data_IF_754023313433
#
_entry.id   IF_754023313433
#
_cell.length_a   1.000
_cell.length_b   1.000
_cell.length_c   1.000
_cell.angle_alpha   90.00
_cell.angle_beta   90.00
_cell.angle_gamma   90.00
#
_symmetry.space_group_name_H-M   'P 1'
#
loop_
_entity.id
_entity.type
_entity.pdbx_description
1 polymer ?
#
# COMPACT_ATOMS: atom_id res chain seq x y z
N UNK A 1 22.33 14.70 -12.88
CA UNK A 1 23.33 14.33 -11.44
C UNK A 1 22.43 12.85 -11.11
N UNK A 2 23.36 11.69 -11.11
CA UNK A 2 22.67 10.48 -10.86
C UNK A 2 23.34 10.18 -9.19
N UNK A 3 21.99 9.87 -8.83
CA UNK A 3 21.99 10.30 -7.30
C UNK A 3 22.29 8.27 -7.08
N UNK A 4 22.47 8.47 -5.89
CA UNK A 4 22.78 6.89 -5.44
C UNK A 4 22.42 5.77 -5.14
N UNK A 5 21.79 5.29 -6.64
CA UNK A 5 20.41 4.21 -6.27
C UNK A 5 21.29 2.79 -5.59
N UNK A 6 22.42 3.16 -5.62
CA UNK A 6 23.51 1.47 -5.19
C UNK A 6 23.59 1.42 -3.58
N UNK A 7 23.28 2.84 -2.73
CA UNK A 7 23.37 3.25 -1.89
C UNK A 7 21.98 2.43 -0.72
N UNK A 8 21.05 2.91 -1.36
CA UNK A 8 19.59 2.75 -1.40
C UNK A 8 18.85 0.84 -1.40
N UNK A 9 19.66 0.71 -2.46
CA UNK A 9 20.01 -1.28 -2.72
C UNK A 9 20.54 -1.68 -1.67
N UNK A 10 21.78 -1.43 -1.28
CA UNK A 10 22.62 -2.13 -0.72
C UNK A 10 22.16 -2.13 0.87
N UNK A 11 21.65 -0.81 1.33
CA UNK A 11 20.46 -1.19 2.71
C UNK A 11 19.55 -1.52 2.93
N UNK A 12 18.36 -1.01 1.83
CA UNK A 12 17.44 -2.21 1.86
C UNK A 12 17.73 -3.76 1.76
N UNK A 13 18.46 -4.21 1.60
CA UNK A 13 19.35 -5.30 1.63
C UNK A 13 19.76 -5.65 2.82
N UNK A 14 19.86 -4.73 3.48
CA UNK A 14 20.64 -5.04 5.07
C UNK A 14 20.14 -4.63 6.15
N UNK A 15 18.98 -3.82 5.91
CA UNK A 15 18.00 -3.31 7.62
C UNK A 15 16.98 -3.36 7.80
N UNK A 16 16.17 -4.26 6.51
CA UNK A 16 14.69 -4.31 7.46
C UNK A 16 14.86 -5.74 8.06
N UNK A 17 14.50 -5.34 9.46
CA UNK A 17 14.19 -6.33 10.86
C UNK A 17 13.32 -6.13 11.01
N UNK A 18 11.72 -7.44 10.77
CA UNK A 18 11.12 -7.16 11.53
C UNK A 18 10.70 -8.01 12.22
N UNK A 19 10.63 -8.64 13.56
CA UNK A 19 10.37 -9.98 14.43
C UNK A 19 8.81 -10.10 14.30
N UNK A 20 8.69 -11.07 13.29
CA UNK A 20 7.26 -11.64 13.48
C UNK A 20 7.61 -12.70 14.45
N UNK A 21 6.21 -12.43 15.66
CA UNK A 21 6.06 -13.74 16.49
C UNK A 21 5.82 -15.19 15.39
N UNK A 22 6.72 -15.79 15.74
CA UNK A 22 7.01 -17.62 15.46
C UNK A 22 5.23 -18.21 15.51
N UNK A 23 4.97 -17.48 16.71
CA UNK A 23 3.32 -18.35 16.34
C UNK A 23 2.68 -17.00 15.73
N UNK A 24 2.89 -16.67 14.57
CA UNK A 24 1.46 -16.37 13.11
C UNK A 24 1.24 -17.89 12.52
N UNK A 25 0.39 -18.60 13.38
CA UNK A 25 -0.61 -19.40 12.59
C UNK A 25 -1.49 -18.21 12.08
N UNK A 26 -2.17 -18.35 11.15
CA UNK A 26 -3.58 -17.64 10.08
C UNK A 26 -4.69 -17.81 10.97
N UNK A 27 -5.13 -17.47 12.05
CA UNK A 27 -6.04 -17.35 12.59
C UNK A 27 -7.13 -17.11 11.56
N UNK A 28 -7.62 -17.91 11.02
CA UNK A 28 -9.49 -17.34 10.81
C UNK A 28 -10.31 -16.15 11.50
N UNK A 29 -10.86 -14.92 11.03
CA UNK A 29 -11.51 -14.16 11.86
C UNK A 29 -11.95 -14.66 12.73
N UNK A 30 -11.80 -15.15 14.09
CA UNK A 30 -12.17 -15.24 15.24
C UNK A 30 -11.63 -14.00 16.13
N UNK A 31 -12.42 -12.79 15.99
CA UNK A 31 -12.33 -11.59 16.98
C UNK A 31 -10.53 -11.67 18.04
N UNK A 32 -9.90 -11.10 17.67
CA UNK A 32 -8.83 -10.90 18.21
C UNK A 32 -8.67 -9.39 19.20
N UNK A 33 -9.30 -9.61 20.28
CA UNK A 33 -9.59 -8.01 20.62
C UNK A 33 -8.30 -7.59 21.00
N UNK A 34 -7.61 -6.36 20.35
CA UNK A 34 -6.91 -5.42 20.91
C UNK A 34 -7.14 -4.47 22.35
N UNK A 35 -6.51 -4.78 22.76
CA UNK A 35 -7.01 -3.74 24.18
C UNK A 35 -7.21 -2.03 23.94
N UNK A 36 -8.55 -2.06 24.71
CA UNK A 36 -9.36 -0.46 24.89
C UNK A 36 -10.20 -0.89 23.03
N UNK A 37 -11.48 -1.46 23.00
CA UNK A 37 -12.30 -1.53 21.82
C UNK A 37 -12.91 -0.55 21.10
N UNK A 38 -11.39 0.52 20.71
CA UNK A 38 -12.32 1.18 19.12
C UNK A 38 -12.85 -0.24 18.80
N UNK A 39 -14.18 -0.07 18.62
CA UNK A 39 -14.99 -0.29 17.61
C UNK A 39 -15.05 0.48 16.50
N UNK A 40 -14.37 0.55 14.96
CA UNK A 40 -14.12 1.23 14.20
C UNK A 40 -15.18 1.50 13.45
N UNK A 41 -16.28 2.76 13.59
CA UNK A 41 -17.08 2.72 12.11
C UNK A 41 -16.50 2.80 10.90
N UNK A 42 -17.16 2.38 9.97
CA UNK A 42 -16.64 2.81 9.01
C UNK A 42 -17.58 3.65 7.45
N UNK A 43 -17.17 4.26 7.42
CA UNK A 43 -18.40 4.96 6.37
C UNK A 43 -18.91 4.66 5.53
N UNK A 44 -20.35 4.40 5.21
CA UNK A 44 -20.84 3.84 4.28
C UNK A 44 -20.26 4.60 2.81
N UNK A 45 -20.25 3.44 2.05
CA UNK A 45 -19.67 4.02 0.72
C UNK A 45 -21.14 4.72 -0.47
N UNK A 46 -21.58 5.71 -0.77
CA UNK A 46 -22.29 5.88 -1.78
C UNK A 46 -22.59 5.42 -3.33
N UNK A 47 -23.30 4.20 -3.74
CA UNK A 47 -22.96 4.14 -5.14
C UNK A 47 -23.72 5.01 -5.97
N UNK A 48 -24.22 5.89 -5.63
CA UNK A 48 -25.21 6.96 -6.40
C UNK A 48 -23.97 8.42 -7.21
N UNK A 49 -22.80 8.54 -6.62
CA UNK A 49 -21.98 9.21 -7.18
C UNK A 49 -21.23 9.59 -8.33
N UNK A 50 -21.58 10.00 -9.47
CA UNK A 50 -21.34 9.92 -11.19
C UNK A 50 -19.58 10.43 -10.61
N UNK A 51 -18.87 9.25 -11.28
CA UNK A 51 -17.45 9.80 -11.66
C UNK A 51 -17.17 10.44 -12.13
N UNK A 52 -16.92 12.06 -11.14
CA UNK A 52 -16.23 13.10 -11.03
C UNK A 52 -14.25 13.08 -10.99
N UNK A 53 -13.67 11.74 -10.73
CA UNK A 53 -12.45 11.53 -10.24
C UNK A 53 -11.74 12.09 -11.11
N UNK A 54 -10.93 13.21 -10.46
CA UNK A 54 -9.93 13.41 -11.26
C UNK A 54 -8.22 13.36 -10.72
N UNK A 55 -7.03 13.88 -11.35
CA UNK A 55 -5.79 13.48 -10.87
C UNK A 55 -5.20 15.06 -9.78
N UNK A 56 -5.60 15.40 -8.56
CA UNK A 56 -5.41 16.62 -7.96
C UNK A 56 -4.51 16.79 -7.30
N UNK A 57 -3.07 17.48 -7.42
CA UNK A 57 -1.67 17.52 -7.09
C UNK A 57 -1.31 18.52 -6.36
N UNK A 58 -2.37 19.15 -5.58
CA UNK A 58 -1.98 20.21 -4.75
C UNK A 58 -3.28 19.68 -2.76
N UNK A 59 -2.56 18.35 -2.38
CA UNK A 59 -3.11 18.00 -1.44
C UNK A 59 -3.09 18.48 -0.08
N UNK A 60 -3.86 18.18 0.51
CA UNK A 60 -3.38 18.67 2.39
C UNK A 60 -4.12 17.77 2.78
N UNK A 61 -3.98 17.63 4.44
CA UNK A 61 -4.02 16.67 5.27
C UNK A 61 -5.33 16.62 5.63
N UNK A 62 -5.51 15.37 6.17
CA UNK A 62 -7.31 14.87 6.72
C UNK A 62 -6.86 14.05 7.76
N UNK A 63 -8.29 13.59 8.28
CA UNK A 63 -8.38 12.44 9.29
C UNK A 63 -7.58 11.14 8.91
N UNK A 64 -6.95 10.34 10.23
CA UNK A 64 -6.74 8.75 9.78
C UNK A 64 -7.87 7.98 9.66
N UNK A 65 -9.07 8.34 10.01
CA UNK A 65 -10.64 7.50 9.81
C UNK A 65 -10.83 7.63 7.87
N UNK A 66 -10.62 8.42 7.71
CA UNK A 66 -10.81 8.51 6.41
C UNK A 66 -9.89 7.72 5.45
N UNK A 67 -8.51 7.57 5.72
CA UNK A 67 -7.52 6.90 5.25
C UNK A 67 -7.89 5.01 5.70
N UNK A 68 -8.19 4.92 6.87
CA UNK A 68 -8.60 3.33 6.88
C UNK A 68 -9.81 2.84 6.44
N UNK A 69 -10.72 3.82 6.69
CA UNK A 69 -11.65 3.47 5.47
C UNK A 69 -11.25 3.10 3.98
N UNK A 70 -10.85 3.98 3.58
CA UNK A 70 -10.28 3.54 2.25
C UNK A 70 -9.27 2.18 1.88
N UNK A 71 -8.66 2.05 2.71
CA UNK A 71 -7.54 0.94 2.96
C UNK A 71 -9.11 -0.22 3.17
N UNK A 72 -10.04 -0.42 4.05
CA UNK A 72 -10.77 -1.13 4.48
C UNK A 72 -11.36 -1.85 2.94
N UNK A 73 -12.08 -0.75 2.08
CA UNK A 73 -13.22 -0.84 1.20
C UNK A 73 -12.14 -1.19 0.04
N UNK A 74 -11.00 -0.85 -0.25
CA UNK A 74 -9.77 -0.97 -1.33
C UNK A 74 -9.15 -2.46 -1.20
N UNK A 75 -8.45 -2.35 -0.12
CA UNK A 75 -7.44 -3.07 -0.34
C UNK A 75 -7.20 -4.50 0.53
N UNK A 76 -8.49 -4.80 1.92
CA UNK A 76 -8.38 -6.15 2.35
C UNK A 76 -8.71 -7.50 2.00
N UNK A 77 -7.64 -8.36 2.51
CA UNK A 77 -8.60 -9.61 2.27
C UNK A 77 -9.99 -9.46 2.94
N UNK A 78 -10.79 -10.09 1.52
CA UNK A 78 -12.69 -10.17 2.12
C UNK A 78 -12.22 -11.85 2.53
N UNK A 79 -11.89 -12.63 1.28
CA UNK A 79 -11.60 -14.26 2.17
C UNK A 79 -10.52 -15.12 1.52
N UNK A 80 -10.15 -16.00 1.82
CA UNK A 80 -8.76 -16.39 1.57
C UNK A 80 -8.90 -18.19 1.52
N UNK A 81 -8.59 -19.08 0.68
CA UNK A 81 -8.94 -20.15 0.52
C UNK A 81 -7.16 -20.91 -0.14
N UNK A 82 -6.38 -21.81 0.75
CA UNK A 82 -5.63 -22.64 0.46
C UNK A 82 -5.89 -23.69 -0.96
N UNK A 83 -5.53 -23.68 -2.26
CA UNK A 83 -5.80 -24.55 -3.14
C UNK A 83 -5.19 -25.46 -3.63
N UNK A 84 -5.50 -26.66 -4.22
CA UNK A 84 -4.89 -28.05 -3.98
C UNK A 84 -3.37 -27.86 -4.52
N UNK A 85 -2.81 -27.11 -4.83
CA UNK A 85 -1.24 -26.24 -5.34
C UNK A 85 -0.61 -25.57 -4.00
N UNK A 86 -1.23 -25.77 -2.72
CA UNK A 86 -0.60 -25.12 -1.26
C UNK A 86 -0.31 -23.68 -1.58
N UNK A 87 -1.44 -23.14 -2.69
CA UNK A 87 -1.31 -21.70 -2.90
C UNK A 87 -2.15 -21.21 -2.34
N UNK A 88 -2.04 -19.73 -1.22
CA UNK A 88 -2.69 -19.58 -0.66
C UNK A 88 -3.69 -17.86 -1.52
N UNK A 89 -4.58 -18.33 -2.10
CA UNK A 89 -5.73 -17.43 -2.73
C UNK A 89 -6.40 -16.62 -1.88
N UNK A 90 -6.19 -14.99 -2.45
CA UNK A 90 -7.54 -14.15 -1.19
C UNK A 90 -8.11 -13.88 -2.40
N UNK A 91 -9.78 -13.31 -1.79
CA UNK A 91 -10.26 -12.34 -2.53
C UNK A 91 -10.41 -10.77 -1.94
N UNK A 92 -10.23 -10.02 -2.68
CA UNK A 92 -9.62 -8.57 -2.40
C UNK A 92 -10.76 -8.02 -3.44
N UNK A 93 -11.18 -6.76 -3.06
CA UNK A 93 -12.12 -5.68 -3.42
C UNK A 93 -11.79 -5.02 -4.86
N UNK A 94 -9.70 -5.26 -5.25
CA UNK A 94 -9.45 -5.13 -6.49
C UNK A 94 -9.63 -6.69 -7.41
N UNK A 95 -9.25 -6.72 -8.57
CA UNK A 95 -9.35 -8.05 -9.29
C UNK A 95 -7.44 -7.80 -9.69
N UNK A 96 -7.13 -8.97 -9.42
CA UNK A 96 -5.82 -9.87 -9.90
C UNK A 96 -6.08 -10.83 -10.50
N UNK A 97 -4.51 -11.15 -11.49
CA UNK A 97 -4.60 -11.87 -12.81
C UNK A 97 -4.77 -13.13 -11.82
N UNK A 98 -5.24 -14.32 -11.96
CA UNK A 98 -5.63 -15.36 -11.44
C UNK A 98 -5.82 -15.31 -9.88
N UNK A 99 -6.20 -14.16 -9.12
CA UNK A 99 -6.74 -14.39 -8.08
C UNK A 99 -4.93 -14.24 -7.22
N UNK A 100 -4.13 -14.09 -7.89
CA UNK A 100 -2.37 -14.28 -6.96
C UNK A 100 -2.46 -13.08 -6.32
N UNK A 101 -3.00 -11.74 -6.43
CA UNK A 101 -2.53 -10.39 -5.26
C UNK A 101 -1.43 -10.25 -5.07
N UNK A 102 0.00 -10.17 -6.17
CA UNK A 102 0.94 -10.06 -5.91
C UNK A 102 1.32 -9.03 -5.00
N UNK A 103 0.82 -7.91 -4.86
CA UNK A 103 1.15 -6.21 -4.23
C UNK A 103 0.78 -6.53 -2.20
N UNK A 104 1.57 -5.62 -1.82
CA UNK A 104 1.34 -5.35 -0.61
C UNK A 104 1.47 -3.62 -0.68
N UNK A 105 0.91 -3.30 0.91
CA UNK A 105 1.07 -1.50 0.52
C UNK A 105 1.20 -0.95 1.90
N UNK A 106 2.48 -0.17 1.26
CA UNK A 106 3.03 0.64 2.13
C UNK A 106 2.24 2.09 1.89
N UNK A 107 2.45 2.81 3.26
CA UNK A 107 1.87 3.77 3.23
C UNK A 107 2.66 4.98 4.37
N UNK A 108 3.27 5.42 3.68
CA UNK A 108 4.00 7.44 4.20
C UNK A 108 2.94 8.26 4.64
N UNK A 109 3.68 8.65 5.77
CA UNK A 109 2.37 9.87 6.49
C UNK A 109 3.49 11.03 6.55
N UNK A 110 3.16 12.30 6.64
CA UNK A 110 3.44 13.31 6.94
C UNK A 110 2.46 14.46 7.06
N UNK A 111 2.34 15.33 8.29
CA UNK A 111 1.44 15.83 8.97
C UNK A 111 -0.04 15.88 8.76
N UNK A 112 -0.47 14.30 8.79
CA UNK A 112 -1.64 13.89 8.94
C UNK A 112 -1.99 14.56 10.73
N UNK A 113 -3.47 14.46 11.03
CA UNK A 113 -4.08 15.03 12.26
C UNK A 113 -3.56 14.57 13.45
N UNK A 114 -4.34 13.17 13.42
CA UNK A 114 -4.62 12.14 14.15
C UNK A 114 -3.63 10.61 13.66
N UNK A 115 -2.16 10.79 13.16
CA UNK A 115 -1.76 9.77 12.31
C UNK A 115 -0.17 9.89 12.64
N UNK A 116 0.53 9.80 13.41
CA UNK A 116 2.03 10.02 13.64
C UNK A 116 2.88 9.96 11.85
N UNK A 117 4.19 11.01 11.54
CA UNK A 117 4.82 10.60 11.02
C UNK A 117 5.15 9.35 10.36
N UNK A 118 5.91 8.40 9.14
CA UNK A 118 6.81 7.56 9.14
C UNK A 118 5.91 6.77 7.93
N UNK A 119 6.51 5.72 8.19
CA UNK A 119 6.17 4.36 7.23
C UNK A 119 5.53 3.49 7.78
N UNK A 120 4.29 3.01 7.30
CA UNK A 120 3.70 2.05 7.65
C UNK A 120 3.05 0.84 6.71
N UNK A 121 3.12 -0.41 7.20
CA UNK A 121 2.55 -1.18 6.26
C UNK A 121 0.95 -1.37 6.74
N UNK A 122 0.56 -1.70 5.82
CA UNK A 122 -1.30 -1.80 6.26
C UNK A 122 -1.50 -3.92 5.80
N UNK A 123 -1.78 -4.33 6.93
CA UNK A 123 -1.49 -6.06 6.96
C UNK A 123 -3.48 -5.73 6.36
N UNK A 124 -3.62 -6.73 5.46
CA UNK A 124 -5.11 -6.88 4.68
C UNK A 124 -5.95 -7.73 5.36
N UNK A 125 -4.98 -8.75 6.19
CA UNK A 125 -5.43 -9.81 7.02
C UNK A 125 -6.99 -8.90 8.56
N UNK A 126 -5.59 -8.36 8.84
CA UNK A 126 -5.93 -7.69 10.23
C UNK A 126 -7.17 -6.34 10.32
N UNK A 127 -6.49 -5.62 9.02
CA UNK A 127 -7.21 -4.17 8.51
C UNK A 127 -6.22 -3.30 9.71
N UNK A 128 -5.36 -3.17 10.07
CA UNK A 128 -4.57 -2.78 11.09
C UNK A 128 -3.33 -2.11 10.17
N UNK A 129 -2.93 -0.69 10.22
CA UNK A 129 -1.71 -0.10 10.15
C UNK A 129 -0.47 -0.47 10.73
N UNK A 130 0.30 -1.24 10.67
CA UNK A 130 1.62 -1.38 11.13
C UNK A 130 3.04 -0.30 10.80
N UNK A 131 3.34 0.05 12.05
CA UNK A 131 4.18 1.01 11.81
C UNK A 131 5.23 0.76 11.71
N UNK A 132 6.21 0.69 11.06
CA UNK A 132 8.08 0.41 10.36
C UNK A 132 8.82 1.38 10.74
N UNK A 133 10.01 0.64 11.08
CA UNK A 133 10.98 1.76 11.63
C UNK A 133 11.68 1.79 9.44
N UNK A 134 11.87 3.32 9.53
CA UNK A 134 11.90 3.72 7.62
C UNK A 134 13.38 3.89 7.60
N UNK A 135 14.50 3.34 6.83
CA UNK A 135 15.41 3.90 6.28
C UNK A 135 15.85 5.12 6.64
N UNK A 136 16.88 5.41 7.02
CA UNK A 136 17.24 7.06 6.96
C UNK A 136 17.19 7.38 5.36
N UNK A 137 16.30 8.29 5.72
CA UNK A 137 16.61 9.04 4.14
C UNK A 137 15.45 8.76 3.47
N UNK A 138 14.73 7.35 3.71
CA UNK A 138 13.84 6.52 2.59
C UNK A 138 12.33 7.45 2.06
N UNK A 139 11.76 7.85 3.72
CA UNK A 139 10.60 8.62 4.12
C UNK A 139 10.63 10.39 3.07
N UNK A 140 11.92 10.87 3.51
CA UNK A 140 12.29 12.09 2.50
C UNK A 140 12.09 12.09 1.25
N UNK A 141 13.06 11.05 1.07
CA UNK A 141 13.00 10.80 -0.25
C UNK A 141 11.88 10.23 -1.23
N UNK A 142 11.17 9.38 -0.79
CA UNK A 142 9.77 9.77 -1.52
C UNK A 142 8.95 10.88 -1.27
N UNK A 143 8.73 11.71 -0.29
CA UNK A 143 8.15 12.76 -0.59
C UNK A 143 8.50 13.82 -1.17
N UNK A 144 10.26 13.70 -1.11
CA UNK A 144 10.43 14.63 -2.28
C UNK A 144 10.65 14.69 -3.34
N UNK A 145 10.64 13.34 -3.99
CA UNK A 145 10.16 12.65 -5.37
C UNK A 145 8.95 13.07 -5.76
N UNK A 146 7.88 12.88 -4.88
CA UNK A 146 6.42 12.90 -4.94
C UNK A 146 5.95 14.73 -4.88
N UNK A 147 6.82 15.27 -4.56
CA UNK A 147 6.49 16.66 -4.54
C UNK A 147 7.12 17.23 -5.75
N UNK A 148 8.50 16.74 -6.43
CA UNK A 148 8.63 16.81 -8.05
C UNK A 148 8.02 16.69 -9.10
N UNK A 149 6.91 15.29 -8.66
CA UNK A 149 6.20 14.77 -9.45
C UNK A 149 4.66 15.23 -9.47
N UNK A 150 4.37 15.96 -8.81
CA UNK A 150 2.95 16.50 -8.08
C UNK A 150 3.35 18.42 -8.49
N UNK A 151 4.70 18.69 -8.86
CA UNK A 151 4.79 20.21 -8.76
C UNK A 151 4.67 21.17 -7.91
N UNK A 152 4.17 20.44 -6.65
CA UNK A 152 3.54 21.18 -5.49
C UNK A 152 3.87 20.54 -4.05
N UNK A 153 3.78 21.11 -2.99
CA UNK A 153 4.35 20.47 -1.48
C UNK A 153 4.21 19.23 -1.71
N UNK A 154 4.85 18.17 -0.76
CA UNK A 154 4.90 16.70 -0.76
C UNK A 154 3.17 16.67 0.02
N UNK A 155 2.50 16.02 -0.47
CA UNK A 155 1.21 15.58 -0.11
C UNK A 155 1.63 14.83 1.44
N UNK A 156 -0.04 14.39 2.22
CA UNK A 156 0.41 14.15 3.58
C UNK A 156 0.10 12.50 3.43
N UNK A 157 0.02 11.93 2.59
CA UNK A 157 0.10 10.72 2.44
C UNK A 157 0.57 10.46 1.00
N UNK A 158 1.32 8.96 0.80
CA UNK A 158 2.02 8.68 -0.05
C UNK A 158 1.86 6.74 0.33
N UNK A 159 0.87 6.40 -0.76
CA UNK A 159 0.74 4.94 -0.36
C UNK A 159 1.92 4.44 -1.74
N UNK A 160 2.83 3.05 -1.54
CA UNK A 160 3.37 3.01 -1.99
C UNK A 160 3.26 1.23 -2.33
N UNK A 161 2.90 0.92 -3.90
CA UNK A 161 2.96 -0.81 -4.50
C UNK A 161 4.00 -1.35 -4.03
N UNK A 162 3.95 -2.72 -3.57
CA UNK A 162 5.17 -3.15 -3.31
C UNK A 162 4.74 -4.87 -3.77
N UNK A 163 5.26 -5.33 -5.22
CA UNK A 163 5.06 -6.77 -5.89
C UNK A 163 6.01 -7.73 -4.99
N UNK A 164 5.45 -8.37 -4.64
CA UNK A 164 6.14 -10.04 -4.64
C UNK A 164 6.17 -10.67 -5.72
N UNK A 165 7.19 -10.68 -6.57
CA UNK A 165 6.65 -10.83 -7.83
C UNK A 165 6.63 -12.68 -7.86
N UNK A 166 7.02 -13.50 -7.08
CA UNK A 166 6.92 -14.85 -6.89
C UNK A 166 5.27 -15.19 -6.61
N UNK A 167 4.75 -14.66 -6.40
CA UNK A 167 2.94 -14.67 -6.09
C UNK A 167 2.76 -14.54 -7.81
N UNK A 168 3.46 -14.50 -8.62
CA UNK A 168 2.42 -14.08 -9.73
C UNK A 168 2.78 -14.99 -10.64
N UNK A 169 4.70 -15.11 -10.90
CA UNK A 169 5.81 -15.27 -11.68
C UNK A 169 5.78 -16.60 -11.77
N UNK A 170 5.47 -17.47 -10.37
CA UNK A 170 5.60 -18.77 -9.77
C UNK A 170 4.40 -19.40 -10.95
N UNK A 171 3.75 -18.98 -11.33
CA UNK A 171 2.60 -19.56 -12.53
C UNK A 171 2.40 -18.91 -13.86
N UNK A 172 2.89 -18.03 -14.19
CA UNK A 172 3.00 -16.77 -15.43
C UNK A 172 4.68 -16.65 -15.65
N UNK A 173 4.87 -17.91 -16.71
CA UNK A 173 6.05 -17.23 -16.90
C UNK A 173 6.52 -15.54 -17.45
N UNK A 174 5.71 -15.55 -18.06
CA UNK A 174 5.56 -13.51 -18.98
C UNK A 174 4.58 -12.85 -17.99
N UNK A 175 5.10 -13.47 -16.79
CA UNK A 175 3.70 -12.12 -15.50
C UNK A 175 4.18 -11.25 -14.96
N UNK A 176 5.10 -10.59 -15.91
CA UNK A 176 5.48 -9.09 -15.38
C UNK A 176 4.46 -8.27 -16.07
N UNK A 177 3.77 -8.64 -16.91
CA UNK A 177 3.29 -7.55 -17.32
C UNK A 177 1.26 -7.39 -16.45
N UNK A 178 1.25 -8.74 -16.00
CA UNK A 178 0.00 -8.97 -15.04
C UNK A 178 0.48 -7.92 -13.96
N UNK A 179 1.59 -7.86 -13.36
CA UNK A 179 1.95 -7.64 -11.88
C UNK A 179 1.30 -5.89 -12.37
N UNK A 180 1.87 -5.05 -13.12
CA UNK A 180 1.50 -3.76 -13.51
C UNK A 180 -0.05 -3.94 -13.91
N UNK A 181 -1.02 -4.33 -14.04
CA UNK A 181 -2.16 -3.95 -14.57
C UNK A 181 -2.77 -4.44 -13.03
N UNK A 182 -2.02 -5.35 -11.99
CA UNK A 182 -2.64 -5.33 -10.52
C UNK A 182 -2.49 -4.50 -9.99
N UNK A 183 -1.37 -3.59 -10.18
CA UNK A 183 -1.04 -1.66 -9.65
C UNK A 183 -1.92 -0.93 -10.24
N UNK A 184 -2.26 -1.13 -11.38
CA UNK A 184 -3.37 0.08 -12.01
C UNK A 184 -4.40 -0.36 -11.41
N UNK A 185 -5.15 -1.82 -11.09
CA UNK A 185 -6.47 -1.88 -10.83
C UNK A 185 -6.48 -1.59 -9.19
N UNK A 186 -5.59 -1.33 -8.79
CA UNK A 186 -5.40 -1.53 -7.54
C UNK A 186 -5.43 0.07 -6.93
N UNK A 187 -4.45 1.04 -7.54
CA UNK A 187 -4.76 2.34 -7.44
C UNK A 187 -5.64 2.85 -7.92
N UNK A 188 -6.69 2.12 -9.42
CA UNK A 188 -7.83 2.95 -9.41
C UNK A 188 -8.96 2.85 -8.58
N UNK A 189 -9.06 1.45 -8.19
CA UNK A 189 -9.85 1.35 -6.77
C UNK A 189 -9.64 2.34 -5.52
N UNK A 190 -8.56 2.21 -5.40
CA UNK A 190 -8.17 3.04 -4.30
C UNK A 190 -8.75 4.38 -4.33
N UNK A 191 -8.40 5.04 -5.83
CA UNK A 191 -8.91 6.54 -6.06
C UNK A 191 -10.37 6.69 -5.97
N UNK A 192 -11.24 5.67 -6.91
CA UNK A 192 -12.44 5.77 -6.48
C UNK A 192 -13.11 5.89 -5.37
N UNK A 193 -12.68 4.97 -4.11
CA UNK A 193 -12.71 4.76 -2.89
C UNK A 193 -12.18 6.09 -2.18
N UNK A 194 -11.39 6.90 -2.41
CA UNK A 194 -10.74 8.18 -1.56
C UNK A 194 -11.93 9.09 -2.08
N UNK A 195 -12.74 9.45 -2.87
CA UNK A 195 -13.52 10.35 -3.74
C UNK A 195 -15.00 9.97 -2.84
N UNK A 196 -15.60 9.15 -2.72
CA UNK A 196 -16.75 9.05 -1.63
C UNK A 196 -16.15 9.48 -0.28
N UNK A 197 -14.90 9.71 -0.06
CA UNK A 197 -15.24 10.47 1.55
C UNK A 197 -14.19 11.39 1.19
N UNK A 198 -14.81 12.50 -0.20
CA UNK A 198 -14.07 13.54 -0.32
C UNK A 198 -12.73 13.73 -0.16
N UNK A 199 -11.92 13.13 -0.59
CA UNK A 199 -10.81 13.01 -0.98
C UNK A 199 -9.91 12.30 -2.41
N UNK A 200 -8.96 12.91 -2.76
CA UNK A 200 -8.29 13.04 -3.81
C UNK A 200 -6.85 12.50 -3.97
N UNK A 201 -6.88 12.34 -4.87
CA UNK A 201 -5.57 11.16 -5.33
C UNK A 201 -4.88 11.69 -6.88
N UNK A 202 -3.37 11.42 -6.71
CA UNK A 202 -2.72 11.34 -8.05
C UNK A 202 -1.47 10.37 -7.99
N UNK A 203 -1.53 9.57 -9.04
CA UNK A 203 -1.02 8.52 -9.30
C UNK A 203 0.83 9.20 -9.55
N UNK A 204 1.24 8.68 -9.14
CA UNK A 204 3.08 8.92 -8.97
C UNK A 204 3.68 7.70 -9.85
N UNK A 205 4.17 8.72 -11.34
CA UNK A 205 5.18 7.39 -11.90
C UNK A 205 6.17 7.27 -11.71
N UNK A 206 6.59 6.35 -10.59
CA UNK A 206 7.79 5.98 -10.17
C UNK A 206 7.68 4.29 -10.07
N UNK A 207 8.54 3.70 -9.90
CA UNK A 207 9.45 2.42 -9.86
C UNK A 207 10.08 2.31 -9.44
N UNK A 208 10.71 1.14 -8.57
CA UNK A 208 12.24 0.84 -8.02
C UNK A 208 11.93 -0.92 -7.83
N UNK A 209 13.29 -1.38 -8.30
CA UNK A 209 13.30 -2.73 -8.22
C UNK A 209 14.58 -3.46 -7.40
N UNK A 210 13.69 -4.04 -6.43
CA UNK A 210 15.34 -4.75 -5.18
C UNK A 210 15.28 -5.66 -5.26
N UNK A 211 16.45 -6.17 -5.61
CA UNK A 211 16.69 -7.27 -5.08
C UNK A 211 17.36 -7.87 -4.21
N UNK A 212 16.83 -9.19 -3.25
CA UNK A 212 17.37 -9.48 -1.77
C UNK A 212 16.28 -8.64 -1.13
N UNK A 213 15.48 -8.66 -1.32
CA UNK A 213 14.79 -6.99 0.02
C UNK A 213 14.12 -8.05 0.80
N UNK A 214 14.37 -7.66 2.30
CA UNK A 214 13.90 -7.71 3.40
C UNK A 214 12.82 -7.13 3.16
N UNK A 215 11.13 -7.97 3.24
CA UNK A 215 9.95 -7.18 3.42
C UNK A 215 8.67 -7.79 4.07
N UNK A 216 8.48 -6.76 5.56
CA UNK A 216 7.94 -7.42 6.42
C UNK A 216 8.76 -8.49 7.11
N UNK A 217 9.61 -8.43 7.61
CA UNK A 217 10.35 -9.68 7.85
C UNK A 217 10.56 -11.02 7.06
N UNK A 218 10.33 -10.88 5.61
CA UNK A 218 10.88 -12.15 5.06
C UNK A 218 12.00 -11.23 3.60
N UNK A 219 12.45 -12.48 4.06
CA UNK A 219 13.48 -11.80 2.23
C UNK A 219 13.05 -12.58 1.47
N UNK A 220 12.86 -12.08 -0.27
CA UNK A 220 12.14 -12.25 -1.54
C UNK A 220 13.59 -12.18 -2.37
N UNK A 221 13.51 -13.36 -3.21
CA UNK A 221 14.87 -12.52 -4.53
C UNK A 221 14.46 -11.26 -5.06
N UNK A 222 13.13 -11.47 -5.37
CA UNK A 222 12.41 -10.42 -6.11
C UNK A 222 11.42 -9.52 -5.80
N UNK A 223 11.50 -8.18 -5.69
CA UNK A 223 10.69 -7.47 -5.22
C UNK A 223 10.54 -5.91 -5.59
N UNK A 224 9.01 -5.68 -6.33
CA UNK A 224 9.47 -4.39 -6.71
C UNK A 224 8.46 -3.39 -6.13
N UNK A 225 9.15 -2.06 -6.29
CA UNK A 225 7.64 -0.96 -5.80
C UNK A 225 7.15 -0.75 -7.12
N UNK A 226 6.34 -1.10 -7.40
CA UNK A 226 5.68 -0.65 -9.28
C UNK A 226 4.68 0.78 -8.93
N UNK A 227 4.31 1.39 -7.79
CA UNK A 227 4.46 2.89 -8.46
C UNK A 227 3.98 3.08 -6.85
N UNK A 228 3.78 4.99 -7.07
CA UNK A 228 2.87 5.42 -5.89
C UNK A 228 1.62 6.16 -6.36
N UNK A 229 0.64 6.20 -5.30
CA UNK A 229 -0.45 7.17 -5.29
C UNK A 229 -0.08 8.46 -3.94
N UNK A 230 -0.27 9.08 -4.42
CA UNK A 230 -0.36 10.76 -3.50
C UNK A 230 -2.15 10.48 -2.82
N UNK A 231 -2.41 11.12 -1.69
CA UNK A 231 -3.89 11.07 -1.49
C UNK A 231 -3.95 12.21 -0.63
N UNK A 232 -4.92 12.80 -0.42
CA UNK A 232 -5.14 14.15 0.75
C UNK A 232 -6.64 14.53 0.31
N UNK A 233 -6.66 15.82 0.81
CA UNK A 233 -8.13 16.83 0.58
C UNK A 233 -7.43 17.43 -0.85
N UNK A 234 -8.23 17.88 -1.72
CA UNK A 234 -8.08 19.08 -2.52
C UNK A 234 -7.65 20.10 -2.35
N UNK A 235 -6.79 21.12 -2.59
CA UNK A 235 -6.41 22.39 -2.07
C UNK A 235 -7.34 23.08 -2.99
N UNK A 236 -8.57 23.84 -3.15
CA UNK A 236 -8.84 24.48 -4.14
C UNK A 236 -8.87 25.84 -4.26
#
# INVERSE_FOLDING_TARGET
MKLDDQKLFKFLKENFSIEIDENYIAVPPQTLSVGSDLIIECEPISLNTKPQRRSQRRLNSFECKKLRSILYHSCRVQDSVVTETNYLKTLRPYPSAGGRHPLELLCLTEGMKDLENGLWYFDPYKITLCKLDAPVGFTEHIFSLSAKLLENPAPPVVLLSVAILERTLSRYKNGLGLIWRDTGNMFSTISGIAQQHELESCQLGFSFEFQNANILGLKKEDVWITGGLALGVAER
#
